data_IF_675349030465
#
_entry.id   IF_675349030465
#
_cell.length_a   1.000
_cell.length_b   1.000
_cell.length_c   1.000
_cell.angle_alpha   90.00
_cell.angle_beta   90.00
_cell.angle_gamma   90.00
#
_symmetry.space_group_name_H-M   'P 1'
#
loop_
_entity.id
_entity.type
_entity.pdbx_description
1 polymer ?
#
# COMPACT_ATOMS: atom_id res chain seq x y z
N UNK A 1 1.93 2.68 -20.79
CA UNK A 1 2.07 1.75 -19.85
C UNK A 1 0.73 0.96 -19.84
N UNK A 2 0.89 -0.26 -19.84
CA UNK A 2 -0.20 -1.08 -19.71
C UNK A 2 -1.44 -0.91 -18.43
N UNK A 3 -2.49 -0.56 -18.23
CA UNK A 3 -3.40 -0.54 -17.26
C UNK A 3 -3.39 -1.56 -16.37
N UNK A 4 -3.36 -1.64 -14.59
CA UNK A 4 -3.23 -2.39 -13.90
C UNK A 4 -5.08 -3.54 -14.13
N UNK A 5 -5.02 -4.39 -14.47
CA UNK A 5 -6.22 -5.31 -14.03
C UNK A 5 -6.23 -5.30 -11.90
N UNK A 6 -7.17 -5.02 -11.72
CA UNK A 6 -7.06 -4.69 -9.73
C UNK A 6 -7.83 -6.31 -9.76
N UNK A 7 -8.24 -7.05 -10.38
CA UNK A 7 -8.69 -8.12 -10.16
C UNK A 7 -7.84 -9.50 -9.74
N UNK A 8 -6.16 -9.19 -10.65
CA UNK A 8 -5.15 -9.87 -10.65
C UNK A 8 -4.58 -9.66 -9.38
N UNK A 9 -4.67 -8.68 -8.87
CA UNK A 9 -3.82 -8.31 -7.55
C UNK A 9 -3.48 -9.20 -6.44
N UNK A 10 -4.87 -9.80 -6.08
CA UNK A 10 -5.03 -11.19 -5.37
C UNK A 10 -5.69 -12.45 -6.43
N UNK A 11 -5.14 -14.01 -5.77
CA UNK A 11 -5.91 -14.76 -6.21
C UNK A 11 -6.75 -15.46 -4.87
N UNK A 12 -6.78 -14.61 -3.99
CA UNK A 12 -7.06 -15.56 -2.69
C UNK A 12 -8.36 -14.51 -2.47
N UNK A 13 -8.33 -13.09 -2.72
CA UNK A 13 -9.81 -12.29 -2.42
C UNK A 13 -10.05 -11.48 -3.04
N UNK A 14 -11.05 -10.89 -3.55
CA UNK A 14 -11.97 -10.14 -4.43
C UNK A 14 -11.24 -8.90 -4.26
N UNK A 15 -10.81 -8.59 -5.27
CA UNK A 15 -10.34 -6.59 -5.17
C UNK A 15 -11.13 -6.11 -6.16
N UNK A 16 -11.54 -5.28 -5.48
CA UNK A 16 -12.17 -3.66 -6.22
C UNK A 16 -11.72 -2.22 -5.81
N UNK A 17 -11.34 -1.43 -6.56
CA UNK A 17 -11.77 -0.19 -5.87
C UNK A 17 -12.48 0.23 -5.20
N UNK A 18 -12.13 1.01 -3.98
CA UNK A 18 -12.89 1.29 -3.10
C UNK A 18 -13.55 3.38 -3.89
N UNK A 19 -14.71 3.16 -4.02
CA UNK A 19 -15.40 4.09 -3.80
C UNK A 19 -16.04 5.35 -2.69
N UNK A 20 -16.07 6.71 -3.10
CA UNK A 20 -16.82 6.85 -1.88
C UNK A 20 -17.87 6.50 -1.10
N UNK A 21 -18.58 5.93 -1.45
CA UNK A 21 -19.52 5.10 -1.06
C UNK A 21 -18.92 4.20 0.46
N UNK A 22 -17.83 3.63 0.06
CA UNK A 22 -16.85 2.76 0.72
C UNK A 22 -16.32 3.48 2.20
N UNK A 23 -16.50 4.90 1.83
CA UNK A 23 -15.74 5.82 2.76
C UNK A 23 -15.86 5.27 4.38
N UNK A 24 -16.92 4.95 4.53
CA UNK A 24 -17.47 4.24 5.78
C UNK A 24 -17.14 2.82 6.06
N UNK A 25 -16.89 2.28 5.62
CA UNK A 25 -16.02 0.80 5.73
C UNK A 25 -14.77 0.99 5.87
N UNK A 26 -14.23 1.82 4.72
CA UNK A 26 -12.73 1.96 5.29
C UNK A 26 -12.65 2.81 6.54
N UNK A 27 -13.12 4.01 7.12
CA UNK A 27 -13.54 4.51 8.72
C UNK A 27 -13.04 2.91 9.55
N UNK A 28 -13.87 2.00 9.80
CA UNK A 28 -14.81 0.99 10.24
C UNK A 28 -13.40 0.11 10.57
N UNK A 29 -12.51 -0.19 9.70
CA UNK A 29 -11.30 -0.54 9.27
C UNK A 29 -10.10 0.06 10.22
N UNK A 30 -10.13 1.35 9.90
CA UNK A 30 -9.15 2.31 10.09
C UNK A 30 -9.02 2.69 11.56
N UNK A 31 -10.61 2.35 12.28
CA UNK A 31 -10.63 2.97 13.96
C UNK A 31 -10.49 1.41 14.58
N UNK A 32 -10.20 0.38 14.15
CA UNK A 32 -9.99 -1.03 14.71
C UNK A 32 -8.51 -1.04 14.54
N UNK A 33 -7.63 -0.27 14.12
CA UNK A 33 -5.94 0.06 13.54
C UNK A 33 -5.12 0.76 14.72
N UNK A 34 -5.93 1.08 15.72
CA UNK A 34 -5.37 1.96 16.89
C UNK A 34 -4.49 2.37 16.59
N UNK A 35 -3.83 1.11 17.07
CA UNK A 35 -2.02 1.18 17.17
C UNK A 35 -0.90 1.66 16.16
N UNK A 36 -1.77 1.66 14.93
CA UNK A 36 -1.15 2.59 13.74
C UNK A 36 -0.65 3.86 13.38
N UNK A 37 -2.49 4.20 13.93
CA UNK A 37 -2.31 5.71 14.19
C UNK A 37 -1.40 6.37 15.68
N UNK A 38 -1.26 5.65 16.52
CA UNK A 38 0.27 6.05 17.90
C UNK A 38 1.61 6.70 16.59
N UNK A 39 1.44 6.27 15.59
CA UNK A 39 3.02 6.39 15.16
C UNK A 39 2.52 7.22 13.77
N UNK A 40 1.84 7.30 13.61
CA UNK A 40 1.42 8.65 12.35
C UNK A 40 1.14 9.76 12.96
N UNK A 41 1.98 11.01 12.46
CA UNK A 41 2.40 12.21 12.51
C UNK A 41 1.25 12.59 13.25
N UNK A 42 0.15 12.94 12.49
CA UNK A 42 -1.01 13.27 12.97
C UNK A 42 -1.74 12.91 14.22
N UNK A 43 -1.12 11.46 14.88
CA UNK A 43 -1.88 11.22 16.13
C UNK A 43 -2.77 10.56 16.20
N UNK A 44 -3.89 10.81 15.12
CA UNK A 44 -5.09 10.77 15.08
C UNK A 44 -5.54 9.42 14.16
N UNK A 45 -6.93 8.75 14.27
CA UNK A 45 -7.36 8.29 13.46
C UNK A 45 -7.94 9.17 11.77
N UNK A 46 -8.28 8.49 10.66
CA UNK A 46 -8.00 9.27 10.17
C UNK A 46 -9.80 9.59 9.79
N UNK A 47 -9.81 10.96 9.21
CA UNK A 47 -11.66 11.03 9.17
C UNK A 47 -12.08 10.51 7.95
N UNK A 48 -13.43 10.33 7.80
CA UNK A 48 -14.33 10.37 6.56
C UNK A 48 -13.68 11.59 5.29
N UNK A 49 -13.36 12.16 5.57
CA UNK A 49 -13.05 13.48 4.90
C UNK A 49 -11.45 13.43 4.38
N UNK A 50 -10.07 12.83 5.23
CA UNK A 50 -9.16 12.47 5.16
C UNK A 50 -9.37 11.51 3.93
N UNK A 51 -9.60 10.58 3.87
CA UNK A 51 -10.16 9.14 3.33
C UNK A 51 -10.28 9.63 2.28
N UNK A 52 -11.33 10.59 2.06
CA UNK A 52 -12.01 10.85 0.34
C UNK A 52 -10.87 11.58 -0.31
N UNK A 53 -9.97 12.47 0.73
CA UNK A 53 -8.98 13.14 0.17
C UNK A 53 -8.10 12.26 -0.31
N UNK A 54 -7.47 11.21 0.54
CA UNK A 54 -6.68 10.10 -0.27
C UNK A 54 -6.80 9.33 -1.05
N UNK A 55 -8.28 9.21 -1.58
CA UNK A 55 -8.68 8.42 -2.72
C UNK A 55 -8.07 9.56 -3.93
N UNK A 56 -8.28 10.37 -3.75
CA UNK A 56 -8.15 10.95 -4.90
C UNK A 56 -6.33 11.67 -5.58
N UNK A 57 -5.86 12.18 -4.43
CA UNK A 57 -4.74 12.74 -4.68
C UNK A 57 -3.45 11.81 -4.77
N UNK A 58 -3.24 12.19 -6.11
CA UNK A 58 -1.49 11.33 -6.58
C UNK A 58 -0.13 12.38 -6.13
N UNK A 59 0.75 11.36 -6.33
CA UNK A 59 1.84 12.41 -6.30
C UNK A 59 2.45 13.25 -7.51
N UNK A 60 3.34 14.02 -7.49
CA UNK A 60 3.77 15.03 -8.31
C UNK A 60 3.64 14.26 -9.34
N UNK A 61 3.39 15.13 -10.28
CA UNK A 61 3.41 14.42 -12.04
C UNK A 61 3.04 12.69 -12.09
N UNK A 62 1.90 12.39 -11.57
CA UNK A 62 1.07 11.39 -11.60
C UNK A 62 -0.26 11.47 -11.98
N UNK A 63 -0.63 10.98 -13.08
CA UNK A 63 -2.10 10.85 -13.73
C UNK A 63 -2.87 9.91 -12.54
N UNK A 64 -3.94 10.81 -12.54
CA UNK A 64 -5.11 9.87 -11.85
C UNK A 64 -5.69 8.37 -12.27
N UNK A 65 -5.35 8.03 -13.34
CA UNK A 65 -5.26 6.70 -13.68
C UNK A 65 -4.26 5.76 -13.33
N UNK A 66 -3.47 6.71 -13.09
CA UNK A 66 -2.29 5.52 -12.52
C UNK A 66 -2.35 5.38 -10.40
N UNK A 67 -3.57 5.81 -10.29
CA UNK A 67 -3.75 5.61 -9.05
C UNK A 67 -4.71 4.79 -8.80
N UNK A 68 -4.94 3.76 -8.04
CA UNK A 68 -5.23 2.59 -7.48
C UNK A 68 -5.61 2.33 -6.15
N UNK A 69 -6.73 3.39 -5.75
CA UNK A 69 -7.56 2.80 -4.17
C UNK A 69 -8.26 1.51 -4.00
N UNK A 70 -8.04 0.99 -3.37
CA UNK A 70 -8.49 -0.74 -3.84
C UNK A 70 -8.54 -0.99 -2.49
N UNK A 71 -9.52 -2.35 -2.38
CA UNK A 71 -10.29 -3.00 -1.00
C UNK A 71 -9.97 -4.42 -1.69
N UNK A 72 -9.04 -5.20 -0.33
CA UNK A 72 -9.49 -6.74 -0.52
C UNK A 72 -10.71 -6.63 0.16
N UNK A 73 -11.36 -8.03 -0.60
CA UNK A 73 -12.46 -8.59 -0.25
C UNK A 73 -12.38 -9.93 0.73
N UNK A 74 -13.40 -10.70 1.30
CA UNK A 74 -13.60 -11.99 2.13
C UNK A 74 -15.13 -11.54 1.93
N UNK A 75 -15.90 -12.62 0.64
CA UNK A 75 -17.14 -11.93 0.91
C UNK A 75 -17.58 -10.80 0.58
N UNK A 76 -18.67 -10.18 1.67
CA UNK A 76 -18.79 -8.90 1.65
C UNK A 76 -17.61 -8.08 2.46
N UNK A 77 -17.14 -8.71 3.47
CA UNK A 77 -16.04 -8.06 4.38
C UNK A 77 -15.00 -7.45 3.50
N UNK A 78 -14.77 -6.32 3.95
CA UNK A 78 -13.60 -5.54 3.43
C UNK A 78 -12.19 -5.74 4.90
N UNK A 79 -11.39 -6.74 4.16
CA UNK A 79 -9.96 -7.13 5.03
C UNK A 79 -8.71 -6.53 4.65
N UNK A 80 -8.61 -5.73 3.48
CA UNK A 80 -7.73 -4.99 3.74
C UNK A 80 -7.80 -3.72 2.52
N UNK A 81 -7.00 -2.56 2.77
CA UNK A 81 -6.89 -1.39 1.62
C UNK A 81 -5.47 -1.55 1.12
N UNK A 82 -5.91 -1.13 0.17
CA UNK A 82 -3.96 -0.96 -0.42
C UNK A 82 -3.97 0.35 -1.55
N UNK A 83 -3.44 1.77 -1.31
CA UNK A 83 -3.02 2.97 -1.87
C UNK A 83 -1.79 2.23 -2.88
N UNK A 84 -2.05 2.06 -4.36
CA UNK A 84 -1.45 1.58 -4.94
C UNK A 84 -1.06 2.63 -6.27
N UNK A 85 0.28 2.81 -6.37
CA UNK A 85 0.27 3.99 -7.44
C UNK A 85 1.48 3.07 -8.81
N UNK A 86 1.22 3.43 -10.30
CA UNK A 86 1.88 2.70 -11.02
C UNK A 86 2.75 3.92 -11.54
N UNK A 87 4.02 3.56 -12.07
CA UNK A 87 4.63 4.40 -12.80
C UNK A 87 5.13 5.67 -11.67
N UNK A 88 5.41 5.67 -10.74
CA UNK A 88 6.24 6.56 -9.61
C UNK A 88 6.88 6.10 -8.75
N UNK A 89 8.24 6.43 -8.60
CA UNK A 89 8.54 8.24 -9.23
C UNK A 89 9.33 7.67 -11.09
N UNK A 90 9.39 6.50 -11.46
CA UNK A 90 9.64 6.23 -12.81
C UNK A 90 8.61 5.58 -12.96
N UNK A 91 8.68 4.76 -14.01
CA UNK A 91 7.84 4.20 -15.41
C UNK A 91 7.52 2.50 -15.06
N UNK A 92 8.78 2.20 -14.22
CA UNK A 92 8.99 0.67 -14.17
C UNK A 92 8.23 0.60 -12.48
N UNK A 93 8.28 1.68 -11.76
CA UNK A 93 8.33 1.47 -10.59
C UNK A 93 6.35 1.62 -9.67
N UNK A 94 6.67 0.40 -9.11
CA UNK A 94 5.04 0.73 -8.46
C UNK A 94 5.55 1.17 -7.03
N UNK A 95 4.56 1.88 -6.44
CA UNK A 95 4.44 2.59 -5.20
C UNK A 95 3.15 2.56 -4.72
N UNK A 96 3.34 1.86 -3.12
CA UNK A 96 2.41 1.68 -2.01
C UNK A 96 2.40 2.87 -1.34
N UNK A 97 1.26 3.84 -1.47
CA UNK A 97 0.77 4.89 -0.67
C UNK A 97 0.65 4.87 0.66
N UNK A 98 -0.57 3.75 0.87
CA UNK A 98 -0.89 3.37 1.74
C UNK A 98 -1.39 1.59 1.93
N UNK A 99 -1.28 0.78 2.96
CA UNK A 99 -1.89 -0.52 3.23
C UNK A 99 -2.01 -0.67 4.59
N UNK A 100 -3.16 -1.32 5.06
CA UNK A 100 -3.87 -1.47 6.08
C UNK A 100 -4.53 -2.84 5.78
N UNK A 101 -4.61 -3.37 6.80
CA UNK A 101 -5.27 -5.11 7.26
C UNK A 101 -5.96 -4.77 8.29
N UNK A 102 -7.57 -5.61 8.21
CA UNK A 102 -7.71 -5.48 9.52
C UNK A 102 -7.24 -6.38 10.48
N UNK A 103 -7.70 -5.93 11.73
CA UNK A 103 -7.10 -6.10 13.25
C UNK A 103 -6.92 -7.74 13.08
N UNK A 104 -8.39 -8.71 12.75
CA UNK A 104 -8.80 -10.05 13.19
C UNK A 104 -7.63 -10.80 11.78
N UNK A 105 -7.16 -10.14 10.76
CA UNK A 105 -6.10 -10.46 10.43
C UNK A 105 -4.86 -10.48 10.22
N UNK A 106 -4.72 -10.04 11.34
CA UNK A 106 -3.04 -9.48 11.52
C UNK A 106 -2.64 -11.10 12.15
N UNK A 107 -1.05 -11.08 12.05
CA UNK A 107 -0.46 -12.25 12.94
C UNK A 107 -0.78 -13.18 12.42
N UNK A 108 -1.30 -13.53 11.10
CA UNK A 108 -2.26 -14.67 10.06
C UNK A 108 -1.25 -15.00 8.73
N UNK A 109 -0.05 -14.22 8.56
CA UNK A 109 0.16 -14.46 7.15
C UNK A 109 -0.50 -13.56 5.78
N UNK A 110 -1.71 -13.30 6.24
CA UNK A 110 -2.33 -12.58 5.26
C UNK A 110 -1.98 -10.93 4.83
N UNK A 111 -1.79 -10.41 5.21
CA UNK A 111 -0.75 -9.38 4.58
C UNK A 111 0.51 -9.50 3.86
N UNK A 112 1.23 -10.30 4.06
CA UNK A 112 2.16 -10.76 3.74
C UNK A 112 2.00 -11.27 2.40
N UNK A 113 1.05 -12.31 2.38
CA UNK A 113 0.19 -13.09 1.18
C UNK A 113 0.00 -11.73 -0.12
N UNK A 114 -1.18 -11.35 0.65
CA UNK A 114 -1.98 -9.82 -0.44
C UNK A 114 -0.46 -9.26 -0.99
N UNK A 115 0.71 -8.22 -0.36
CA UNK A 115 1.72 -8.32 -0.89
C UNK A 115 2.25 -8.82 -2.06
N UNK A 116 2.58 -10.15 -1.54
CA UNK A 116 3.76 -11.12 -2.41
C UNK A 116 2.71 -10.99 -3.46
N UNK A 117 1.33 -11.41 -3.71
CA UNK A 117 0.28 -12.18 -5.04
C UNK A 117 0.45 -10.63 -5.76
N UNK A 118 0.14 -9.18 -4.71
CA UNK A 118 0.09 -8.06 -5.47
C UNK A 118 1.72 -8.06 -6.85
N UNK A 119 2.76 -7.73 -5.84
CA UNK A 119 4.03 -7.57 -6.31
C UNK A 119 4.33 -8.52 -7.28
N UNK A 120 3.55 -9.78 -7.31
CA UNK A 120 3.94 -10.90 -8.13
C UNK A 120 3.41 -10.77 -9.80
N UNK A 121 2.14 -9.88 -9.39
CA UNK A 121 1.33 -9.75 -10.43
C UNK A 121 1.97 -8.62 -11.10
N UNK A 122 2.45 -7.42 -10.43
CA UNK A 122 3.25 -6.16 -11.04
C UNK A 122 4.56 -6.41 -12.00
N UNK A 123 4.88 -6.89 -11.51
CA UNK A 123 6.05 -8.00 -11.95
C UNK A 123 6.03 -8.13 -13.36
N UNK A 124 4.89 -8.97 -13.67
CA UNK A 124 4.50 -9.79 -15.23
C UNK A 124 4.08 -8.17 -15.63
N UNK A 125 3.51 -7.31 -15.40
CA UNK A 125 3.25 -6.11 -16.22
C UNK A 125 4.28 -5.17 -16.11
N UNK A 126 5.57 -5.75 -16.00
CA UNK A 126 7.01 -4.85 -16.75
C UNK A 126 7.40 -3.69 -15.19
N UNK A 127 6.62 -4.09 -13.95
CA UNK A 127 7.18 -3.37 -12.52
C UNK A 127 8.54 -3.87 -12.95
N UNK A 128 10.05 -3.23 -12.21
CA UNK A 128 11.12 -3.84 -11.94
C UNK A 128 11.25 -3.39 -10.13
N UNK A 129 10.75 -2.42 -9.79
CA UNK A 129 10.72 -2.17 -7.90
C UNK A 129 9.03 -1.73 -7.65
N UNK A 130 9.10 -2.04 -6.57
CA UNK A 130 7.77 -1.45 -5.71
C UNK A 130 8.57 -0.61 -4.54
N UNK A 131 8.12 0.96 -4.11
CA UNK A 131 8.49 1.38 -3.68
C UNK A 131 7.81 1.80 -2.08
N UNK A 132 7.78 2.18 -1.27
CA UNK A 132 7.10 3.20 -0.10
C UNK A 132 7.37 4.05 1.06
N UNK A 133 7.02 4.66 1.70
CA UNK A 133 7.50 5.19 3.16
C UNK A 133 6.42 4.47 4.23
N UNK A 134 7.92 4.56 5.23
CA UNK A 134 7.58 4.07 6.86
C UNK A 134 7.56 4.88 7.29
N UNK A 135 6.55 5.57 8.36
CA UNK A 135 7.10 6.48 9.62
C UNK A 135 7.67 5.90 10.58
N UNK A 136 9.30 6.60 10.66
CA UNK A 136 10.09 6.27 11.32
C UNK A 136 10.14 5.45 12.53
N UNK A 137 9.20 6.02 13.19
CA UNK A 137 9.06 5.50 14.75
C UNK A 137 7.65 4.38 14.64
N UNK A 138 7.41 4.18 13.94
CA UNK A 138 6.24 3.03 13.53
C UNK A 138 6.83 1.33 13.83
N UNK A 139 7.08 0.73 14.77
CA UNK A 139 8.08 -0.36 14.82
C UNK A 139 7.23 -1.46 13.89
N UNK A 140 6.00 -1.79 13.96
CA UNK A 140 4.73 -2.19 13.42
C UNK A 140 4.90 -2.44 11.91
N UNK A 141 4.69 -1.12 11.62
CA UNK A 141 5.14 -1.31 9.89
C UNK A 141 6.49 -1.65 9.57
N UNK A 142 7.68 -0.88 10.14
CA UNK A 142 8.64 -1.08 10.05
C UNK A 142 9.36 -2.88 9.92
N UNK A 143 9.00 -3.79 10.98
CA UNK A 143 9.04 -4.67 10.83
C UNK A 143 8.40 -5.63 10.10
N UNK A 144 7.09 -4.67 9.53
CA UNK A 144 6.30 -6.03 8.87
C UNK A 144 7.34 -5.77 7.37
N UNK A 145 7.45 -4.38 6.61
CA UNK A 145 7.90 -4.16 5.40
C UNK A 145 9.28 -4.90 4.76
N UNK A 146 9.87 -5.13 6.53
CA UNK A 146 11.63 -5.38 6.39
C UNK A 146 11.01 -7.12 6.54
N UNK A 147 10.22 -7.85 6.83
CA UNK A 147 9.99 -8.87 6.70
C UNK A 147 9.18 -9.54 5.05
N UNK A 148 8.58 -8.81 4.60
CA UNK A 148 8.35 -8.65 3.31
C UNK A 148 9.55 -8.58 1.90
N UNK A 149 10.56 -8.05 2.36
CA UNK A 149 11.66 -8.29 2.02
C UNK A 149 12.28 -6.77 1.52
N UNK A 150 11.60 -5.59 1.76
CA UNK A 150 11.66 -4.28 1.67
C UNK A 150 13.14 -3.54 2.23
N UNK A 151 13.78 -2.98 1.45
CA UNK A 151 14.83 -2.27 2.24
C UNK A 151 15.09 -0.71 2.09
N UNK A 152 15.56 -0.52 3.15
CA UNK A 152 15.36 0.84 3.52
C UNK A 152 16.81 1.49 2.68
N UNK A 153 16.42 2.36 2.06
CA UNK A 153 17.12 2.94 1.51
C UNK A 153 17.56 4.63 1.51
N UNK A 154 16.97 5.32 2.13
CA UNK A 154 16.99 6.74 2.90
C UNK A 154 16.23 7.26 3.93
N UNK A 155 16.43 8.01 4.30
CA UNK A 155 15.38 8.65 5.46
C UNK A 155 15.00 10.09 4.56
N UNK A 156 13.35 10.50 4.33
CA UNK A 156 13.03 11.45 3.69
C UNK A 156 12.43 12.67 5.17
N UNK A 157 12.34 13.94 5.56
CA UNK A 157 11.87 15.09 6.28
C UNK A 157 10.45 14.88 5.43
N UNK A 158 9.63 15.11 5.95
CA UNK A 158 8.42 15.25 5.60
C UNK A 158 7.87 16.38 6.66
N UNK A 159 6.54 17.22 7.09
CA UNK A 159 6.33 17.92 7.72
C UNK A 159 5.61 17.75 8.79
N UNK A 160 5.19 15.91 9.00
CA UNK A 160 4.70 15.33 9.68
C UNK A 160 5.89 14.63 10.58
N UNK A 161 7.30 14.34 10.10
CA UNK A 161 7.58 13.38 10.72
C UNK A 161 8.98 13.21 9.84
N UNK A 162 9.91 11.95 10.18
CA UNK A 162 11.36 11.60 9.22
C UNK A 162 9.91 10.21 8.99
N UNK A 163 10.29 9.91 7.32
CA UNK A 163 9.62 8.91 6.32
C UNK A 163 11.13 7.96 6.35
N UNK A 164 10.88 6.95 6.59
CA UNK A 164 11.63 5.74 6.08
C UNK A 164 11.06 5.28 4.46
N UNK A 165 12.39 5.99 3.59
CA UNK A 165 11.89 4.87 2.28
C UNK A 165 12.51 4.09 1.65
N UNK A 166 11.85 3.43 1.67
CA UNK A 166 12.03 1.00 1.23
C UNK A 166 11.49 0.87 0.17
N UNK A 167 12.49 -0.16 -0.61
CA UNK A 167 12.62 -0.23 -1.75
C UNK A 167 12.37 -2.10 -1.76
N UNK A 168 11.81 -2.64 -2.80
CA UNK A 168 11.58 -3.90 -2.94
C UNK A 168 11.75 -4.24 -4.60
N UNK A 169 13.17 -5.14 -5.12
CA UNK A 169 13.22 -5.40 -6.45
C UNK A 169 12.52 -6.15 -6.79
N UNK A 170 11.91 -6.51 -7.93
CA UNK A 170 11.06 -7.41 -7.94
C UNK A 170 11.65 -8.11 -9.56
N UNK A 171 12.35 -8.07 -10.01
CA UNK A 171 13.52 -8.49 -11.06
C UNK A 171 13.95 -9.49 -10.45
N UNK A 172 14.23 -10.54 -10.65
CA UNK A 172 15.65 -11.28 -10.45
C UNK A 172 16.72 -10.96 -10.35
N UNK A 173 17.72 -10.53 -9.56
CA UNK A 173 19.60 -10.48 -9.89
C UNK A 173 20.47 -10.86 -10.43
N UNK A 174 19.67 -11.57 -11.15
CA UNK A 174 20.75 -13.06 -12.38
C UNK A 174 19.90 -12.91 -13.50
N UNK A 175 20.48 -11.39 -14.58
CA UNK A 175 20.95 -11.65 -15.50
C UNK A 175 21.89 -10.64 -15.98
N UNK A 176 23.39 -10.87 -15.25
CA UNK A 176 24.48 -10.32 -15.41
C UNK A 176 25.57 -11.62 -15.31
N UNK A 177 25.63 -12.18 -16.56
CA UNK A 177 26.86 -13.03 -16.58
C UNK A 177 27.08 -12.55 -18.14
#
# INVERSE_FOLDING_TARGET
>A
MQSIDITHLSGTYAVRRLMPEDVDAVCALCRRNTQYYQYCGSGRVAAAEDIRQDMQVTPPHTAPEQKYYIGFFDGASLIAIMDLIRGYPDDDTAFIGFFMLDIDQQGRGVGSALVAEALAYLQTLGCTRCMLGIDKDNPQSNHFWRKNGFQITREAQQERGVILVAEKRLTDADETN
#
